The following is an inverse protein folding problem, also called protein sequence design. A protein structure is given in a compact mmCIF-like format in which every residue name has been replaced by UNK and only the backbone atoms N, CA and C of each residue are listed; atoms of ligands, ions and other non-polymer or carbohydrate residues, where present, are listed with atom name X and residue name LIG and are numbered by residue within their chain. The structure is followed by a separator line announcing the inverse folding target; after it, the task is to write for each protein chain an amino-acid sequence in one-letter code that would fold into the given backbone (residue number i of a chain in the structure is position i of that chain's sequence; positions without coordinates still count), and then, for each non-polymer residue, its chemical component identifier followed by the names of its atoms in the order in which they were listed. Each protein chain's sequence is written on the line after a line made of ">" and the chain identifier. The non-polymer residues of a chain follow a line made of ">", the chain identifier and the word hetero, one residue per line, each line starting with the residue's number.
data_IF_582098056686
#
_entry.id   IF_582098056686
#
_cell.length_a   1.000
_cell.length_b   1.000
_cell.length_c   1.000
_cell.angle_alpha   90.00
_cell.angle_beta   90.00
_cell.angle_gamma   90.00
#
_symmetry.space_group_name_H-M   'P 1'
#
loop_
_entity.id
_entity.type
_entity.pdbx_description
1 polymer ?
#
# COMPACT_ATOMS: atom_id res chain seq x y z
N UNK A 1 -30.74 -8.35 -18.28
CA UNK A 1 -31.72 -7.96 -17.15
C UNK A 1 -31.10 -7.02 -16.26
N UNK A 2 -31.40 -5.41 -16.94
CA UNK A 2 -31.18 -4.39 -16.14
C UNK A 2 -31.33 -4.81 -14.52
N UNK A 3 -30.72 -4.75 -13.35
CA UNK A 3 -31.22 -4.79 -12.14
C UNK A 3 -32.22 -3.20 -11.74
N UNK A 4 -32.72 -3.73 -10.76
CA UNK A 4 -33.69 -2.57 -10.56
C UNK A 4 -32.96 -1.90 -9.17
N UNK A 5 -33.64 -0.57 -9.02
CA UNK A 5 -32.89 0.28 -8.22
C UNK A 5 -32.76 -0.61 -6.54
N UNK A 6 -33.70 -1.59 -6.22
CA UNK A 6 -34.27 -2.21 -5.33
C UNK A 6 -33.05 -3.53 -5.35
N UNK A 7 -33.00 -4.29 -6.15
CA UNK A 7 -31.64 -5.01 -6.39
C UNK A 7 -30.31 -4.26 -5.29
N UNK A 8 -30.18 -2.68 -5.56
CA UNK A 8 -29.36 -2.71 -4.84
C UNK A 8 -29.39 -2.34 -3.27
N UNK A 9 -30.30 -2.22 -3.08
CA UNK A 9 -30.66 -1.85 -1.33
C UNK A 9 -30.57 -3.65 -0.48
N UNK A 10 -30.80 -4.31 -1.28
CA UNK A 10 -30.47 -6.14 -1.04
C UNK A 10 -29.32 -6.27 -1.05
N UNK A 11 -28.09 -5.24 -1.51
CA UNK A 11 -26.55 -5.91 -1.30
C UNK A 11 -26.36 -5.33 0.40
N UNK A 12 -26.06 -6.46 1.02
CA UNK A 12 -25.71 -6.26 2.23
C UNK A 12 -24.33 -6.18 2.15
N UNK A 13 -23.58 -4.61 2.36
CA UNK A 13 -22.66 -4.01 2.80
C UNK A 13 -21.76 -5.13 3.75
N UNK A 14 -20.74 -5.93 3.15
CA UNK A 14 -19.96 -6.58 3.87
C UNK A 14 -18.46 -5.49 4.15
N UNK A 15 -17.68 -5.24 5.72
CA UNK A 15 -16.58 -4.70 5.59
C UNK A 15 -15.27 -5.56 5.86
N UNK A 16 -14.74 -5.62 5.10
CA UNK A 16 -13.37 -6.80 5.72
C UNK A 16 -12.06 -5.92 5.75
N UNK A 17 -11.89 -6.34 6.80
CA UNK A 17 -10.23 -5.54 7.29
C UNK A 17 -8.95 -6.27 7.25
N UNK A 18 -7.87 -5.83 6.53
CA UNK A 18 -6.90 -6.64 6.89
C UNK A 18 -5.72 -5.36 7.19
N UNK A 19 -5.15 -6.18 8.31
CA UNK A 19 -4.04 -5.90 9.11
C UNK A 19 -3.00 -7.32 9.77
N UNK A 20 -2.12 -6.42 9.48
CA UNK A 20 -1.23 -7.36 9.96
C UNK A 20 -1.64 -8.03 11.51
N UNK A 21 -1.33 -9.69 11.48
CA UNK A 21 -1.53 -10.21 12.73
C UNK A 21 -2.44 -9.59 13.66
N UNK A 22 -3.65 -9.41 13.18
CA UNK A 22 -4.96 -8.93 13.57
C UNK A 22 -6.17 -10.05 12.73
N UNK A 23 -6.96 -10.42 13.87
CA UNK A 23 -8.23 -11.66 13.19
C UNK A 23 -7.58 -12.91 12.03
N UNK A 24 -6.07 -13.09 12.66
CA UNK A 24 -5.30 -14.09 11.84
C UNK A 24 -4.53 -13.69 10.45
N UNK A 25 -4.67 -12.23 10.18
CA UNK A 25 -4.23 -11.44 8.41
C UNK A 25 -3.00 -11.71 8.74
N UNK A 26 -1.78 -12.41 7.88
CA UNK A 26 -0.46 -12.15 7.85
C UNK A 26 0.65 -11.75 6.46
N UNK A 27 -1.18 -11.79 5.25
CA UNK A 27 -0.33 -11.08 4.83
C UNK A 27 -0.32 -9.66 4.06
N UNK A 28 0.01 -9.05 4.79
CA UNK A 28 0.75 -7.37 4.80
C UNK A 28 1.97 -7.78 4.15
N UNK A 29 2.67 -7.10 3.15
CA UNK A 29 4.00 -7.27 3.00
C UNK A 29 4.80 -5.99 2.56
N UNK A 30 5.39 -5.52 3.33
CA UNK A 30 6.56 -4.29 3.24
C UNK A 30 7.53 -4.15 2.99
N UNK A 31 8.24 -3.03 2.90
CA UNK A 31 9.28 -2.63 3.24
C UNK A 31 9.53 -1.12 2.37
N UNK A 32 11.03 -0.58 2.53
CA UNK A 32 11.10 0.41 2.13
C UNK A 32 12.34 0.35 1.39
N UNK A 33 12.79 1.58 0.62
CA UNK A 33 14.19 1.39 -0.15
C UNK A 33 14.82 2.78 0.12
N UNK A 34 15.65 2.75 0.32
CA UNK A 34 16.61 3.89 0.47
C UNK A 34 17.91 4.05 -0.09
N UNK A 35 18.14 5.35 -0.90
CA UNK A 35 19.23 5.72 -1.40
C UNK A 35 20.41 5.91 -1.14
N UNK A 36 20.46 6.28 0.19
CA UNK A 36 21.97 6.32 0.96
C UNK A 36 22.26 4.84 1.37
N UNK A 37 21.51 3.56 1.27
CA UNK A 37 22.11 2.46 1.53
C UNK A 37 21.03 1.22 0.32
N UNK A 38 21.89 1.56 -0.72
CA UNK A 38 20.88 1.08 -2.03
C UNK A 38 20.70 -0.51 -1.89
N UNK A 39 21.55 -1.35 -1.69
CA UNK A 39 22.15 -2.68 -1.74
C UNK A 39 21.19 -3.90 -0.33
N UNK A 40 20.69 -2.46 0.56
CA UNK A 40 20.35 -2.70 1.58
C UNK A 40 18.88 -3.02 1.61
N UNK A 41 17.82 -4.08 2.11
CA UNK A 41 16.98 -4.31 2.17
C UNK A 41 16.24 -4.10 3.98
N UNK A 42 14.92 -3.68 4.16
CA UNK A 42 14.51 -3.23 5.30
C UNK A 42 12.75 -4.03 5.59
N UNK A 43 12.58 -5.07 5.01
CA UNK A 43 11.75 -5.74 5.15
C UNK A 43 11.21 -6.22 7.31
N UNK A 44 12.65 -5.92 7.71
CA UNK A 44 12.56 -6.60 8.95
C UNK A 44 12.43 -5.31 10.03
N UNK A 45 12.56 -4.33 9.29
CA UNK A 45 12.25 -2.64 9.79
C UNK A 45 10.85 -2.36 10.65
N UNK A 46 10.32 -1.81 11.49
CA UNK A 46 9.38 -1.82 12.42
C UNK A 46 8.41 -0.49 11.87
N UNK A 47 8.97 0.14 10.80
CA UNK A 47 8.48 1.32 10.30
C UNK A 47 9.35 1.65 8.74
N UNK A 48 8.43 2.28 8.09
CA UNK A 48 9.00 2.65 6.58
C UNK A 48 8.79 3.87 6.78
N UNK A 49 9.91 4.34 5.81
CA UNK A 49 10.48 6.33 5.62
C UNK A 49 9.91 6.01 3.93
N UNK A 50 9.54 7.49 3.62
CA UNK A 50 8.78 7.88 2.39
C UNK A 50 9.18 8.81 2.14
N UNK A 51 10.74 9.53 2.62
CA UNK A 51 10.88 11.19 2.23
C UNK A 51 12.30 11.03 2.50
N UNK A 52 13.11 12.16 2.42
CA UNK A 52 14.35 12.27 2.05
C UNK A 52 15.15 11.53 3.86
N UNK A 53 16.06 10.96 3.82
CA UNK A 53 16.82 10.37 5.01
C UNK A 53 17.51 11.19 5.15
N UNK A 54 18.24 10.88 6.44
CA UNK A 54 19.08 12.26 7.05
C UNK A 54 20.14 13.04 6.40
N UNK A 55 20.46 12.42 5.32
CA UNK A 55 21.53 12.48 4.35
C UNK A 55 20.94 13.11 3.11
N UNK A 56 19.95 13.01 2.99
CA UNK A 56 19.57 14.31 1.97
C UNK A 56 18.89 13.33 0.57
N UNK A 57 19.37 11.78 0.85
CA UNK A 57 18.65 10.88 -0.23
C UNK A 57 17.32 10.29 -0.01
N UNK A 58 16.83 10.56 -1.37
CA UNK A 58 15.36 9.89 -1.44
C UNK A 58 15.42 8.18 -0.75
N UNK A 59 13.73 8.10 0.55
CA UNK A 59 13.34 6.76 0.47
C UNK A 59 12.20 6.42 0.21
N UNK A 60 11.62 5.40 -0.46
CA UNK A 60 10.40 5.22 -0.88
C UNK A 60 9.86 3.45 -0.31
N UNK A 61 8.79 3.80 0.28
CA UNK A 61 7.98 2.40 0.78
C UNK A 61 6.99 1.66 -0.51
N UNK A 62 7.14 0.42 -0.44
CA UNK A 62 6.56 -0.37 -0.90
C UNK A 62 5.54 -1.09 0.13
N UNK A 63 4.32 -1.62 -0.35
CA UNK A 63 3.18 -1.92 0.55
C UNK A 63 2.18 -2.60 -0.72
N UNK A 64 1.96 -3.74 0.29
CA UNK A 64 1.06 -4.74 -0.65
C UNK A 64 0.10 -5.82 0.60
N UNK A 65 -0.95 -6.07 0.23
CA UNK A 65 -1.42 -6.86 1.03
C UNK A 65 -1.99 -8.29 -0.38
N UNK A 66 -1.77 -9.09 0.34
CA UNK A 66 -1.22 -10.53 0.00
C UNK A 66 -2.73 -11.21 0.56
N UNK A 67 -3.37 -12.76 -0.22
CA UNK A 67 -4.22 -13.09 0.22
C UNK A 67 -6.06 -12.69 0.77
N UNK A 68 -6.08 -11.22 0.10
CA UNK A 68 -7.18 -10.58 0.44
C UNK A 68 -8.83 -11.28 -0.23
N UNK A 69 -8.35 -12.37 -1.46
CA UNK A 69 -9.47 -13.21 -2.01
C UNK A 69 -9.66 -14.30 -1.70
N UNK A 70 -10.88 -14.72 -1.74
CA UNK A 70 -10.62 -16.27 -1.89
C UNK A 70 -11.73 -16.81 -0.81
N UNK A 71 -12.37 -18.06 -0.83
CA UNK A 71 -13.26 -18.61 -0.22
C UNK A 71 -13.02 -18.81 1.73
N UNK A 72 -11.60 -18.10 2.17
CA UNK A 72 -11.56 -18.58 3.76
C UNK A 72 -11.93 -17.53 4.29
N UNK A 73 -12.34 -17.51 5.40
CA UNK A 73 -12.72 -16.97 6.79
C UNK A 73 -11.75 -15.60 6.83
N UNK A 74 -12.60 -14.31 6.64
CA UNK A 74 -12.08 -13.48 6.75
C UNK A 74 -11.76 -12.89 5.02
N UNK A 75 -11.55 -13.48 4.42
CA UNK A 75 -11.10 -12.65 2.76
C UNK A 75 -12.34 -12.51 2.12
N UNK A 76 -12.16 -11.75 0.89
CA UNK A 76 -13.32 -10.83 -0.23
C UNK A 76 -13.30 -12.16 -0.42
N UNK A 77 -14.35 -12.51 -1.18
CA UNK A 77 -15.61 -13.02 -2.34
C UNK A 77 -14.94 -12.82 -3.19
N UNK A 78 -14.73 -14.19 -4.17
CA UNK A 78 -14.03 -13.99 -5.76
C UNK A 78 -15.43 -13.04 -6.31
N UNK A 79 -15.67 -12.39 -6.68
CA UNK A 79 -16.69 -12.02 -7.95
C UNK A 79 -17.66 -10.94 -7.00
N UNK A 80 -17.03 -10.38 -5.69
CA UNK A 80 -17.29 -9.25 -4.57
C UNK A 80 -17.18 -8.10 -5.53
N UNK A 81 -18.58 -7.25 -5.57
CA UNK A 81 -18.05 -5.53 -5.84
C UNK A 81 -17.39 -4.82 -4.83
N UNK A 82 -16.56 -4.04 -5.26
CA UNK A 82 -15.38 -3.06 -4.08
C UNK A 82 -16.28 -1.51 -4.17
N UNK A 83 -16.90 -2.06 -3.68
CA UNK A 83 -18.02 -0.50 -3.30
C UNK A 83 -16.87 0.54 -2.85
N UNK A 84 -16.10 0.47 -1.77
CA UNK A 84 -14.93 1.18 -1.57
C UNK A 84 -14.05 0.79 -1.06
N UNK A 85 -12.77 1.24 -0.87
CA UNK A 85 -11.06 0.70 -0.32
C UNK A 85 -10.60 2.12 0.49
N UNK A 86 -10.23 1.62 1.56
CA UNK A 86 -9.69 2.86 2.39
C UNK A 86 -8.43 2.49 3.21
N UNK A 87 -7.48 2.77 2.89
CA UNK A 87 -5.92 2.47 3.24
C UNK A 87 -5.76 3.91 4.55
N UNK A 88 -5.25 3.21 5.75
CA UNK A 88 -4.78 3.77 6.56
C UNK A 88 -3.79 3.24 7.48
N UNK A 89 -2.93 3.80 7.56
CA UNK A 89 -1.82 4.25 8.43
C UNK A 89 -1.22 5.04 9.22
N UNK A 90 -0.34 4.04 10.16
CA UNK A 90 0.05 6.05 11.60
C UNK A 90 1.21 6.64 10.72
N UNK A 91 0.97 8.11 10.62
CA UNK A 91 2.37 8.74 10.62
C UNK A 91 2.76 8.63 12.16
N UNK A 92 4.42 8.80 12.10
CA UNK A 92 4.81 9.47 13.33
C UNK A 92 5.74 10.30 13.28
N UNK A 93 6.22 10.86 12.10
CA UNK A 93 6.85 11.39 11.47
C UNK A 93 6.37 12.49 10.31
N UNK A 94 5.83 14.10 10.97
CA UNK A 94 4.66 14.53 9.76
C UNK A 94 6.08 15.25 8.65
N UNK A 95 4.87 15.16 7.74
CA UNK A 95 5.89 15.88 6.39
C UNK A 95 4.82 16.46 5.54
N UNK A 96 5.00 16.15 3.95
CA UNK A 96 4.11 16.53 3.03
C UNK A 96 3.40 15.65 3.09
N UNK A 97 2.00 15.46 1.88
CA UNK A 97 0.89 14.70 1.37
C UNK A 97 1.96 13.32 0.91
N UNK A 98 1.24 12.04 1.26
CA UNK A 98 2.16 11.14 0.92
C UNK A 98 1.15 10.88 -0.24
N UNK A 99 1.56 10.24 -1.92
CA UNK A 99 0.83 10.16 -2.91
C UNK A 99 1.18 8.72 -3.29
N UNK A 100 0.11 7.68 -3.37
CA UNK A 100 0.04 6.51 -3.78
C UNK A 100 -0.14 5.88 -4.69
N UNK A 101 0.87 5.51 -5.69
CA UNK A 101 1.43 4.97 -6.85
C UNK A 101 1.01 3.25 -7.22
N UNK A 102 0.39 2.70 -7.92
CA UNK A 102 0.17 1.38 -8.30
C UNK A 102 1.47 0.99 -8.92
N UNK A 103 2.35 -0.08 -8.18
CA UNK A 103 3.20 -0.70 -9.33
C UNK A 103 2.32 -1.56 -10.21
N UNK A 104 3.21 -1.17 -11.58
CA UNK A 104 2.95 -2.38 -12.38
C UNK A 104 4.09 -3.22 -12.90
N UNK A 105 5.32 -3.31 -12.39
CA UNK A 105 6.32 -4.51 -12.07
C UNK A 105 5.90 -4.96 -10.93
N UNK A 106 6.29 -6.52 -10.91
CA UNK A 106 6.43 -7.08 -9.66
C UNK A 106 7.46 -6.81 -8.73
N UNK A 107 7.57 -7.06 -7.39
CA UNK A 107 8.45 -7.17 -6.36
C UNK A 107 8.21 -8.11 -5.30
N UNK A 108 9.72 -8.05 -5.02
CA UNK A 108 9.37 -8.81 -3.24
C UNK A 108 9.81 -8.26 -2.11
N UNK A 109 9.72 -8.74 -0.71
CA UNK A 109 9.93 -7.96 0.45
C UNK A 109 11.08 -7.39 0.75
N UNK A 110 12.28 -8.56 -0.16
CA UNK A 110 13.57 -8.09 -0.13
C UNK A 110 14.28 -6.84 -1.42
N UNK A 111 13.41 -6.42 -1.87
CA UNK A 111 13.49 -5.28 -2.52
C UNK A 111 14.27 -4.34 -2.23
N UNK A 112 15.68 -3.54 -2.86
CA UNK A 112 16.51 -2.57 -2.56
C UNK A 112 16.28 -1.51 -3.57
N UNK A 113 16.94 -0.22 -3.23
CA UNK A 113 16.94 0.62 -4.45
C UNK A 113 17.23 0.07 -5.38
N UNK A 114 18.49 -0.30 -5.96
CA UNK A 114 19.05 -0.96 -6.94
C UNK A 114 18.17 -1.89 -7.70
N UNK A 115 17.09 -2.61 -7.02
CA UNK A 115 15.94 -3.35 -7.41
C UNK A 115 15.45 -2.51 -8.54
N UNK A 116 15.57 -1.30 -8.47
CA UNK A 116 14.65 -0.46 -9.45
C UNK A 116 15.53 0.37 -9.92
N UNK A 117 16.98 0.06 -9.86
CA UNK A 117 18.17 1.09 -10.60
C UNK A 117 18.61 2.21 -9.84
N UNK A 118 17.95 3.03 -9.14
CA UNK A 118 17.44 4.15 -8.58
C UNK A 118 16.26 4.15 -8.34
N UNK A 119 15.91 3.71 -7.71
CA UNK A 119 14.31 3.55 -6.45
C UNK A 119 13.26 3.50 -7.97
N UNK A 120 12.23 3.29 -6.88
CA UNK A 120 11.18 3.68 -7.82
C UNK A 120 10.87 5.00 -8.78
N UNK A 121 10.40 4.15 -10.22
CA UNK A 121 9.83 5.38 -11.24
C UNK A 121 8.49 5.22 -11.61
N UNK A 122 8.51 6.94 -11.28
CA UNK A 122 6.47 6.82 -11.80
C UNK A 122 6.44 6.70 -13.73
N UNK A 123 6.74 6.04 -14.13
CA UNK A 123 6.77 6.13 -15.58
C UNK A 123 6.05 4.77 -16.33
N UNK A 124 4.90 4.30 -15.94
CA UNK A 124 4.40 3.52 -16.38
C UNK A 124 5.02 2.39 -17.02
N UNK A 125 6.29 1.82 -16.58
CA UNK A 125 6.56 1.12 -16.68
C UNK A 125 6.92 0.02 -15.14
N UNK A 126 7.84 0.66 -14.13
CA UNK A 126 7.53 0.21 -12.75
C UNK A 126 6.29 0.82 -11.95
N UNK A 127 5.73 1.94 -11.67
CA UNK A 127 4.62 2.43 -11.44
C UNK A 127 4.05 3.15 -12.25
N UNK A 128 2.62 3.45 -12.18
CA UNK A 128 1.97 4.42 -12.93
C UNK A 128 2.06 5.94 -12.57
N UNK A 129 2.25 6.99 -13.55
CA UNK A 129 2.53 7.92 -13.25
C UNK A 129 1.77 9.20 -12.37
N UNK A 130 0.48 8.67 -12.59
CA UNK A 130 -0.77 8.85 -12.01
C UNK A 130 -1.07 8.48 -10.54
N UNK A 131 -0.51 9.40 -9.77
CA UNK A 131 -1.21 8.56 -8.38
C UNK A 131 -2.76 8.12 -8.16
N UNK A 132 -3.10 7.15 -7.44
CA UNK A 132 -4.17 6.75 -7.62
C UNK A 132 -4.69 7.18 -6.71
N UNK A 133 -4.07 7.43 -5.52
CA UNK A 133 -4.82 8.49 -4.08
C UNK A 133 -3.41 9.07 -3.28
N UNK A 134 -3.83 9.98 -2.35
CA UNK A 134 -3.12 11.23 -1.45
C UNK A 134 -3.56 11.26 -0.41
N UNK A 135 -2.82 11.00 0.43
CA UNK A 135 -3.05 11.11 1.76
C UNK A 135 -3.39 12.51 1.98
N UNK A 136 -4.47 12.67 3.00
CA UNK A 136 -5.01 13.94 3.66
C UNK A 136 -3.29 14.61 4.25
N UNK A 137 -2.81 16.25 4.18
CA UNK A 137 -2.18 16.77 5.16
C UNK A 137 -2.10 16.37 6.61
N UNK A 138 -0.83 15.50 6.91
CA UNK A 138 -0.80 15.25 8.45
C UNK A 138 -0.15 16.14 9.12
N UNK A 139 -0.39 17.07 10.48
CA UNK A 139 -0.28 17.85 11.16
C UNK A 139 -0.33 17.33 12.42
N UNK A 140 1.46 16.86 12.97
CA UNK A 140 1.46 16.33 14.01
C UNK A 140 0.90 17.48 15.72
N UNK A 141 0.10 16.90 16.06
CA UNK A 141 -0.59 17.73 17.18
C UNK A 141 0.74 17.09 18.22
N UNK A 142 1.59 18.52 18.47
CA UNK A 142 2.62 18.70 19.34
C UNK A 142 2.23 18.47 21.16
#
# INVERSE_FOLDING_TARGET
>A
MLSTPEDLLNSNLVTTTFHQGVDGYIGTVDTFLSGDRPDKTFHKWRRNEIDLSMSGNHEHTLLRFDDMFGSGDGQIPFGSEIVSATLTFYVVNGGNRITLHRMLTNWDETATWNSFNSGIQTDNNEALTTADAQSKRYVSRG
#
